data_IF_262139723884
#
_entry.id   IF_262139723884
#
_cell.length_a   1.000
_cell.length_b   1.000
_cell.length_c   1.000
_cell.angle_alpha   90.00
_cell.angle_beta   90.00
_cell.angle_gamma   90.00
#
_symmetry.space_group_name_H-M   'P 1'
#
loop_
_entity.id
_entity.type
_entity.pdbx_description
1 polymer ?
#
# COMPACT_ATOMS: atom_id res chain seq x y z
N UNK A 1 7.61 -34.76 2.72
CA UNK A 1 7.04 -33.74 1.72
C UNK A 1 7.35 -32.17 2.22
N UNK A 2 8.48 -31.07 2.10
CA UNK A 2 8.47 -29.98 2.58
C UNK A 2 7.56 -29.26 1.38
N UNK A 3 6.44 -28.86 1.96
CA UNK A 3 5.26 -27.87 1.17
C UNK A 3 6.19 -26.66 1.26
N UNK A 4 6.78 -26.60 -0.33
CA UNK A 4 7.67 -25.41 -0.81
C UNK A 4 6.66 -24.36 -1.11
N UNK A 5 6.48 -23.36 0.00
CA UNK A 5 5.76 -22.47 0.20
C UNK A 5 6.06 -21.23 -0.54
N UNK A 6 5.64 -20.46 -2.11
CA UNK A 6 5.84 -19.19 -2.39
C UNK A 6 4.86 -18.16 -1.59
N UNK A 7 5.69 -17.20 -1.67
CA UNK A 7 5.16 -16.08 -0.62
C UNK A 7 5.17 -14.98 -1.68
N UNK A 8 3.53 -14.07 -1.75
CA UNK A 8 3.56 -12.85 -2.44
C UNK A 8 3.52 -11.82 -1.51
N UNK A 9 3.90 -11.06 -1.41
CA UNK A 9 4.06 -9.61 -0.76
C UNK A 9 3.06 -8.48 -1.81
N UNK A 10 2.15 -7.66 -1.09
CA UNK A 10 1.30 -7.36 -2.16
C UNK A 10 0.66 -6.61 -1.69
N UNK A 11 1.00 -4.69 -2.18
CA UNK A 11 -0.07 -4.01 -1.82
C UNK A 11 -0.03 -2.71 -3.27
N UNK A 12 -1.19 -1.96 -2.80
CA UNK A 12 -1.90 -0.55 -3.41
C UNK A 12 -0.75 -0.02 -2.99
N UNK A 13 0.35 0.72 -3.79
CA UNK A 13 1.45 1.60 -3.49
C UNK A 13 1.07 3.37 -4.25
N UNK A 14 1.52 4.07 -3.78
CA UNK A 14 1.21 5.50 -4.27
C UNK A 14 2.98 5.72 -4.80
N UNK A 15 2.97 6.15 -6.50
CA UNK A 15 3.83 7.63 -6.26
C UNK A 15 3.40 9.05 -7.03
N UNK A 16 3.50 9.75 -6.21
CA UNK A 16 3.00 11.29 -6.46
C UNK A 16 0.87 11.02 -6.35
N UNK A 17 0.33 10.82 -7.42
CA UNK A 17 -1.56 11.04 -7.26
C UNK A 17 -1.44 9.81 -7.58
N UNK A 18 -0.86 8.87 -8.35
CA UNK A 18 -1.38 7.74 -9.28
C UNK A 18 -0.76 6.23 -8.47
N UNK A 19 -1.99 5.71 -8.63
CA UNK A 19 -1.68 4.05 -7.41
C UNK A 19 -1.17 3.11 -8.17
N UNK A 20 -0.34 2.49 -7.90
CA UNK A 20 -0.03 1.19 -8.24
C UNK A 20 0.09 -0.08 -7.49
N UNK A 21 -0.27 -0.94 -8.31
CA UNK A 21 -0.48 -2.65 -7.75
C UNK A 21 1.28 -2.91 -7.62
N UNK A 22 1.73 -3.04 -6.51
CA UNK A 22 2.95 -3.80 -6.40
C UNK A 22 2.97 -5.35 -5.67
N UNK A 23 3.58 -6.34 -6.81
CA UNK A 23 3.44 -7.47 -6.19
C UNK A 23 5.32 -7.92 -6.03
N UNK A 24 5.50 -8.86 -5.07
CA UNK A 24 7.29 -9.00 -5.04
C UNK A 24 6.48 -10.62 -4.58
N UNK A 25 7.61 -11.39 -5.50
CA UNK A 25 7.16 -12.77 -4.94
C UNK A 25 8.63 -13.40 -4.81
N UNK A 26 8.74 -13.97 -3.58
CA UNK A 26 9.69 -15.25 -2.91
C UNK A 26 9.44 -16.23 -3.03
N UNK A 27 10.46 -17.42 -3.14
CA UNK A 27 10.78 -18.22 -3.35
C UNK A 27 10.40 -18.99 -1.65
N UNK A 28 10.81 -20.04 -1.59
CA UNK A 28 11.29 -21.04 -0.47
C UNK A 28 12.43 -20.68 0.43
N UNK A 29 13.12 -20.20 -0.07
CA UNK A 29 14.48 -19.91 0.76
C UNK A 29 14.37 -18.04 1.06
N UNK A 30 13.20 -17.11 0.99
CA UNK A 30 12.72 -15.95 1.38
C UNK A 30 13.29 -15.41 0.11
N UNK A 31 14.13 -15.71 -0.85
CA UNK A 31 14.92 -14.89 -2.04
C UNK A 31 13.88 -14.28 -2.88
N UNK A 32 13.84 -12.91 -3.38
CA UNK A 32 12.59 -12.60 -4.03
C UNK A 32 13.04 -12.71 -5.31
N UNK A 33 12.38 -13.51 -5.99
CA UNK A 33 12.17 -13.76 -7.23
C UNK A 33 11.79 -13.62 -8.76
N UNK A 34 11.17 -12.58 -8.28
CA UNK A 34 10.29 -11.72 -9.31
C UNK A 34 9.46 -10.53 -8.99
N UNK A 35 8.98 -9.00 -9.68
CA UNK A 35 8.75 -8.05 -8.68
C UNK A 35 8.13 -7.00 -10.20
N UNK A 36 6.81 -7.25 -9.86
CA UNK A 36 5.79 -6.75 -11.21
C UNK A 36 5.17 -5.34 -10.17
N UNK A 37 5.46 -4.36 -10.73
CA UNK A 37 4.49 -3.07 -10.56
C UNK A 37 4.00 -2.52 -11.65
N UNK A 38 2.35 -2.28 -11.73
CA UNK A 38 1.79 -2.17 -12.85
C UNK A 38 0.75 -0.88 -12.15
N UNK A 39 -0.07 -0.06 -13.16
CA UNK A 39 -0.91 1.21 -12.70
C UNK A 39 -1.87 0.19 -11.98
N UNK A 40 -2.50 0.59 -10.81
CA UNK A 40 -3.59 0.15 -10.30
C UNK A 40 -5.46 0.40 -10.80
N UNK A 41 -5.69 -0.62 -11.85
CA UNK A 41 -6.76 -0.23 -12.32
C UNK A 41 -7.96 -1.19 -11.73
N UNK A 42 -8.08 -0.61 -10.07
CA UNK A 42 -8.80 -1.59 -9.43
C UNK A 42 -8.68 -2.80 -8.91
N UNK A 43 -9.28 -3.27 -7.31
CA UNK A 43 -8.75 -4.58 -7.21
C UNK A 43 -9.23 -5.77 -7.86
N UNK A 44 -10.25 -5.79 -8.91
CA UNK A 44 -10.23 -7.21 -9.56
C UNK A 44 -9.25 -7.20 -10.36
N UNK A 45 -8.72 -6.28 -10.93
CA UNK A 45 -7.83 -6.22 -12.11
C UNK A 45 -6.31 -6.32 -10.95
N UNK A 46 -5.88 -6.10 -10.00
CA UNK A 46 -5.05 -6.77 -8.91
C UNK A 46 -4.76 -7.88 -8.45
N UNK A 47 -5.86 -8.67 -8.21
CA UNK A 47 -6.36 -10.25 -8.23
C UNK A 47 -5.97 -10.82 -9.86
N UNK A 48 -6.82 -10.57 -10.71
CA UNK A 48 -6.01 -11.47 -12.02
C UNK A 48 -4.47 -11.03 -11.73
N UNK A 49 -4.22 -10.39 -11.89
CA UNK A 49 -2.31 -9.99 -11.84
C UNK A 49 -2.11 -11.13 -10.71
N UNK A 50 -2.36 -11.41 -9.86
CA UNK A 50 -1.96 -12.44 -8.62
C UNK A 50 -2.31 -13.53 -9.23
N UNK A 51 -3.31 -13.83 -9.88
CA UNK A 51 -3.60 -15.49 -10.31
C UNK A 51 -2.95 -15.44 -11.64
N UNK A 52 -2.44 -14.39 -12.49
CA UNK A 52 -1.47 -14.43 -13.41
C UNK A 52 -0.15 -14.95 -13.12
N UNK A 53 0.51 -14.04 -11.98
CA UNK A 53 1.47 -14.94 -11.40
C UNK A 53 1.84 -16.32 -10.77
N UNK A 54 0.52 -16.52 -9.96
CA UNK A 54 0.88 -18.36 -9.93
C UNK A 54 0.60 -18.96 -10.82
N UNK A 55 0.15 -18.63 -12.20
CA UNK A 55 0.16 -19.52 -12.78
C UNK A 55 1.60 -19.56 -13.92
N UNK A 56 1.94 -18.25 -13.89
CA UNK A 56 3.43 -18.51 -14.86
C UNK A 56 4.93 -19.16 -13.33
N UNK A 57 4.20 -19.06 -12.57
CA UNK A 57 5.12 -19.80 -11.68
C UNK A 57 4.53 -21.50 -11.20
N UNK A 58 3.86 -22.01 -11.52
CA UNK A 58 3.01 -23.42 -12.14
C UNK A 58 2.88 -23.81 -10.71
N UNK A 59 2.94 -22.87 -9.22
CA UNK A 59 2.38 -23.56 -8.14
C UNK A 59 0.90 -23.40 -8.07
N UNK A 60 0.39 -24.67 -7.53
CA UNK A 60 -1.20 -24.73 -6.79
C UNK A 60 -1.92 -23.91 -5.67
N UNK A 61 -0.72 -23.55 -4.94
CA UNK A 61 -0.88 -23.06 -3.75
C UNK A 61 0.04 -21.64 -3.49
N UNK A 62 -0.71 -20.48 -2.80
CA UNK A 62 0.55 -19.46 -2.53
C UNK A 62 0.11 -18.67 -1.25
N UNK A 63 1.27 -18.73 -0.96
CA UNK A 63 1.11 -17.47 0.62
C UNK A 63 1.02 -16.08 0.20
N UNK A 64 -0.41 -15.21 0.62
CA UNK A 64 -0.21 -14.03 0.06
C UNK A 64 -0.47 -12.92 1.35
N UNK A 65 1.01 -12.21 1.10
CA UNK A 65 0.75 -10.76 2.59
C UNK A 65 0.58 -9.47 1.82
N UNK A 66 -0.15 -8.85 2.31
CA UNK A 66 -0.82 -7.82 2.39
C UNK A 66 -1.35 -7.02 3.55
N UNK A 67 -0.86 -5.72 3.28
CA UNK A 67 -1.49 -4.46 4.20
C UNK A 67 -2.70 -3.85 4.23
N UNK A 68 -3.25 -4.12 2.42
CA UNK A 68 -4.42 -3.00 1.98
C UNK A 68 -5.64 -4.14 2.41
N UNK A 69 -6.78 -3.78 3.29
CA UNK A 69 -7.69 -4.53 3.83
C UNK A 69 -8.32 -4.83 2.44
N UNK A 70 -8.62 -4.19 1.80
CA UNK A 70 -9.62 -4.72 0.26
C UNK A 70 -9.33 -5.16 -0.59
N UNK A 71 -7.67 -5.62 -0.49
CA UNK A 71 -6.90 -6.90 -1.08
C UNK A 71 -6.99 -7.92 -0.27
N UNK A 72 -7.01 -7.90 0.79
CA UNK A 72 -7.10 -8.85 1.95
C UNK A 72 -8.39 -9.14 1.82
N UNK A 73 -9.61 -9.10 1.60
CA UNK A 73 -10.75 -9.28 1.47
C UNK A 73 -11.02 -9.81 0.40
N UNK A 74 -10.56 -9.38 -0.87
CA UNK A 74 -11.20 -10.00 -2.26
C UNK A 74 -9.80 -11.49 -2.40
N UNK A 75 -9.31 -11.13 -1.96
CA UNK A 75 -8.30 -12.35 -1.72
C UNK A 75 -8.92 -13.93 -1.37
N UNK A 76 -9.72 -13.37 -0.49
CA UNK A 76 -10.02 -14.16 0.52
C UNK A 76 -11.23 -15.57 -0.42
N UNK A 77 -11.47 -15.00 -1.15
CA UNK A 77 -12.19 -15.32 -2.17
C UNK A 77 -11.83 -15.91 -2.88
N UNK A 78 -10.26 -16.05 -3.34
CA UNK A 78 -10.07 -16.44 -4.41
C UNK A 78 -9.27 -17.97 -4.26
N UNK A 79 -9.40 -19.14 -4.76
CA UNK A 79 -8.90 -20.46 -4.61
C UNK A 79 -7.41 -20.43 -4.52
N UNK A 80 -7.11 -21.51 -3.87
CA UNK A 80 -5.35 -21.58 -3.59
C UNK A 80 -4.50 -20.42 -3.37
N UNK A 81 -5.34 -19.39 -2.69
CA UNK A 81 -4.49 -18.29 -2.28
C UNK A 81 -4.69 -18.05 -0.62
N UNK A 82 -3.61 -18.43 0.03
CA UNK A 82 -3.70 -18.46 1.56
C UNK A 82 -3.50 -16.99 1.94
N UNK A 83 -4.39 -16.06 1.85
CA UNK A 83 -4.26 -14.32 2.53
C UNK A 83 -3.64 -14.29 4.14
N UNK A 84 -2.76 -13.08 4.17
CA UNK A 84 -2.75 -12.99 5.57
C UNK A 84 -2.66 -11.23 5.24
N UNK A 85 -3.55 -10.73 6.49
CA UNK A 85 -3.25 -9.04 6.60
C UNK A 85 -2.05 -9.34 8.12
N UNK A 86 -1.22 -8.75 7.04
CA UNK A 86 -0.34 -8.15 7.93
C UNK A 86 -0.32 -6.42 8.09
N UNK A 87 1.12 -5.89 9.77
CA UNK A 87 0.85 -4.65 9.44
C UNK A 87 2.04 -3.92 8.68
N UNK A 88 1.74 -2.98 8.32
CA UNK A 88 2.57 -2.43 6.82
C UNK A 88 4.36 -2.54 7.06
N UNK A 89 4.57 -2.71 8.20
CA UNK A 89 6.08 -2.69 8.69
C UNK A 89 6.79 -4.07 8.18
N UNK A 90 5.79 -5.10 8.10
CA UNK A 90 6.03 -6.66 7.33
C UNK A 90 5.93 -6.50 5.93
N UNK A 91 5.17 -5.59 5.35
CA UNK A 91 5.04 -5.26 3.63
C UNK A 91 5.84 -4.46 3.59
N UNK A 92 6.64 -3.33 4.11
CA UNK A 92 7.20 -2.48 3.84
C UNK A 92 8.12 -2.60 2.36
N UNK A 93 8.43 -4.12 2.00
CA UNK A 93 9.08 -4.09 1.00
C UNK A 93 8.63 -3.74 -0.44
N UNK A 94 7.51 -3.41 -0.31
CA UNK A 94 6.57 -3.01 -1.27
C UNK A 94 6.89 -1.80 -1.92
N UNK A 95 6.61 -1.30 -0.30
CA UNK A 95 7.23 0.38 -0.49
C UNK A 95 7.93 0.72 -1.14
N UNK A 96 9.51 0.03 -0.55
CA UNK A 96 11.15 0.14 -1.14
C UNK A 96 10.98 0.18 -2.89
N UNK A 97 10.10 -0.69 -3.13
CA UNK A 97 10.45 -1.45 -4.19
C UNK A 97 9.78 -0.38 -5.56
N UNK A 98 8.70 0.34 -5.30
CA UNK A 98 8.16 1.78 -5.54
C UNK A 98 9.26 2.63 -5.89
N UNK A 99 9.56 2.79 -4.46
CA UNK A 99 10.42 4.33 -4.30
C UNK A 99 11.88 3.91 -5.39
N UNK A 100 11.99 3.03 -5.69
CA UNK A 100 13.18 2.61 -6.01
C UNK A 100 13.14 2.81 -7.97
N UNK A 101 11.87 2.55 -8.09
CA UNK A 101 11.27 2.57 -9.55
C UNK A 101 10.96 3.93 -9.54
N UNK A 102 10.35 4.61 -8.60
CA UNK A 102 9.78 5.99 -9.18
C UNK A 102 10.23 6.67 -9.87
N UNK A 103 11.13 6.95 -10.33
CA UNK A 103 11.59 8.15 -11.45
C UNK A 103 11.50 7.59 -12.82
N UNK A 104 11.59 6.07 -13.20
CA UNK A 104 11.37 5.37 -14.03
C UNK A 104 9.62 5.21 -14.23
N UNK A 105 8.59 5.12 -13.06
CA UNK A 105 7.51 4.65 -13.17
C UNK A 105 6.97 6.16 -13.51
N UNK A 106 7.48 7.09 -13.02
CA UNK A 106 7.44 8.85 -13.76
C UNK A 106 7.30 9.05 -15.35
N UNK A 107 8.77 8.91 -15.62
CA UNK A 107 8.91 8.76 -17.19
C UNK A 107 7.95 7.87 -18.09
N UNK A 108 7.84 6.58 -17.72
CA UNK A 108 7.10 5.51 -18.59
C UNK A 108 5.34 5.62 -18.15
N UNK A 109 4.70 6.58 -17.31
CA UNK A 109 3.52 7.14 -17.09
C UNK A 109 3.32 8.18 -17.47
N UNK A 110 3.92 9.03 -17.72
CA UNK A 110 4.73 10.63 -17.69
C UNK A 110 4.11 11.49 -16.88
N UNK A 111 3.81 10.67 -15.46
CA UNK A 111 3.05 11.32 -14.32
C UNK A 111 3.68 12.72 -14.52
N UNK A 112 3.46 14.07 -13.81
CA UNK A 112 3.51 15.31 -14.04
C UNK A 112 3.58 15.15 -12.23
N UNK A 113 4.57 15.55 -11.84
CA UNK A 113 5.63 15.81 -10.74
C UNK A 113 4.72 16.94 -10.13
N UNK A 114 3.90 16.25 -8.83
CA UNK A 114 3.38 17.21 -8.12
C UNK A 114 4.70 18.14 -6.96
N UNK A 115 4.79 19.26 -7.69
CA UNK A 115 5.72 20.21 -7.03
C UNK A 115 5.43 20.07 -5.45
N UNK A 116 6.27 19.52 -4.80
CA UNK A 116 6.11 19.55 -3.59
C UNK A 116 5.99 20.90 -2.75
N UNK A 117 4.60 20.83 -2.65
CA UNK A 117 3.80 22.09 -2.16
C UNK A 117 4.60 22.91 -0.86
N UNK A 118 4.78 24.27 -0.92
CA UNK A 118 6.09 24.81 0.01
C UNK A 118 6.01 24.41 1.08
N UNK A 119 7.31 24.12 1.64
CA UNK A 119 7.04 24.28 3.49
C UNK A 119 6.43 25.09 4.01
N UNK A 120 5.03 24.64 4.92
CA UNK A 120 3.92 25.60 5.23
C UNK A 120 5.13 26.76 6.40
N UNK A 121 5.08 28.09 6.36
CA UNK A 121 5.97 29.13 6.70
C UNK A 121 5.61 28.69 8.70
N UNK A 122 6.56 28.90 9.28
CA UNK A 122 6.88 28.52 10.40
C UNK A 122 5.76 29.75 11.42
N UNK A 123 5.79 30.95 10.64
CA UNK A 123 4.52 31.48 11.98
C UNK A 123 3.38 30.77 11.14
N UNK A 124 2.70 30.37 10.25
CA UNK A 124 1.95 29.82 9.53
C UNK A 124 0.98 28.87 10.58
N UNK A 125 2.65 27.58 10.87
CA UNK A 125 2.39 26.37 12.20
C UNK A 125 2.08 27.09 13.37
N UNK A 126 2.58 28.01 13.81
CA UNK A 126 2.39 28.80 14.59
C UNK A 126 0.93 29.26 14.99
N UNK A 127 0.67 29.56 14.02
CA UNK A 127 -0.91 30.44 14.35
C UNK A 127 -1.74 29.31 14.25
N UNK A 128 -1.65 28.11 13.33
CA UNK A 128 -2.48 26.74 13.29
C UNK A 128 -2.43 26.15 14.63
N UNK A 129 -1.06 26.27 15.19
CA UNK A 129 -1.15 25.71 16.81
C UNK A 129 -2.19 26.58 18.09
N UNK A 130 -1.80 27.59 17.47
CA UNK A 130 -3.06 28.85 18.31
C UNK A 130 -4.36 28.42 18.40
N UNK A 131 -4.79 28.66 16.88
CA UNK A 131 -6.33 28.11 16.52
C UNK A 131 -6.70 27.09 17.47
N UNK A 132 -6.33 25.93 16.90
CA UNK A 132 -5.63 24.25 17.53
C UNK A 132 -6.17 24.46 18.86
N UNK A 133 -5.59 25.06 20.10
CA UNK A 133 -5.44 25.79 21.68
C UNK A 133 -7.11 26.12 22.08
N UNK A 134 -7.51 27.37 20.78
CA UNK A 134 -8.57 27.99 21.39
C UNK A 134 -10.09 27.32 20.70
N UNK A 135 -9.70 26.35 19.64
CA UNK A 135 -10.89 25.24 19.21
C UNK A 135 -11.03 24.47 20.76
N UNK A 136 -9.97 24.70 21.14
CA UNK A 136 -10.20 23.22 22.22
C UNK A 136 -10.80 23.70 23.55
N UNK A 137 -10.36 24.44 23.84
CA UNK A 137 -10.61 25.59 24.58
C UNK A 137 -12.48 25.84 24.44
N UNK A 138 -12.73 26.84 23.72
CA UNK A 138 -14.35 26.86 23.13
C UNK A 138 -15.01 25.49 22.65
N UNK A 139 -14.25 24.53 22.11
CA UNK A 139 -14.94 23.38 22.03
C UNK A 139 -14.95 22.23 23.28
N UNK A 140 -14.69 22.98 24.99
CA UNK A 140 -14.82 22.58 26.00
C UNK A 140 -13.76 21.27 25.76
N UNK A 141 -13.54 21.28 26.67
CA UNK A 141 -12.24 19.78 27.06
C UNK A 141 -13.28 18.87 27.75
N UNK A 142 -14.61 18.49 27.06
CA UNK A 142 -15.45 18.13 27.85
C UNK A 142 -16.05 18.78 29.08
N UNK A 143 -15.78 19.70 29.69
CA UNK A 143 -16.29 20.66 30.34
C UNK A 143 -17.78 21.56 29.87
N UNK A 144 -18.26 21.61 29.26
CA UNK A 144 -19.72 22.38 28.98
C UNK A 144 -20.34 21.14 27.92
N UNK A 145 -21.71 20.75 28.60
CA UNK A 145 -22.56 20.45 27.70
C UNK A 145 -23.61 21.33 27.00
N UNK A 146 -23.40 21.02 26.20
CA UNK A 146 -24.27 21.82 24.99
C UNK A 146 -25.46 21.47 24.75
N UNK A 147 -26.15 21.46 25.83
CA UNK A 147 -27.51 21.83 25.65
C UNK A 147 -27.91 23.06 25.09
N UNK A 148 -28.35 22.92 24.14
CA UNK A 148 -28.66 24.16 23.28
C UNK A 148 -30.01 23.38 22.55
#
# INVERSE_FOLDING_TARGET
MQIVTYLIVTNVERVDVTDFIVANIYDDTGQLIDQTIQLFKGYKAAIDLIRSEMYVINQPHFEVWTSDKQLYVDLLAVPGVAVSLKHSDQTQDTRRAIKQEADLLREIYELVPVEPLPKLPKWRKWLYSKLLKITQLIGGNGKYDNQI
#
